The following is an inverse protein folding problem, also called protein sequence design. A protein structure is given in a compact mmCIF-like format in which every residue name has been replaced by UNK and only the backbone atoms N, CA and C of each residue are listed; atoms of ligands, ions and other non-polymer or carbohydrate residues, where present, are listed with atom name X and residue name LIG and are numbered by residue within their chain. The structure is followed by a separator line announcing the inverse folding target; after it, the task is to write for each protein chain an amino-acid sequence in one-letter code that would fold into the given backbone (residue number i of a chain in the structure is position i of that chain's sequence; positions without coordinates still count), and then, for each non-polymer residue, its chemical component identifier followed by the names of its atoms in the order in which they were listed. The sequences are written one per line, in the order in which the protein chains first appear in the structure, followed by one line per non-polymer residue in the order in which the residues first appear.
data_IF_635919778149
#
_entry.id   IF_635919778149
#
_cell.length_a   1.000
_cell.length_b   1.000
_cell.length_c   1.000
_cell.angle_alpha   90.00
_cell.angle_beta   90.00
_cell.angle_gamma   90.00
#
_symmetry.space_group_name_H-M   'P 1'
#
loop_
_entity.id
_entity.type
_entity.pdbx_description
1 polymer ?
#
# COMPACT_ATOMS: atom_id res chain seq x y z
N UNK A 1 -11.53 -2.56 -28.30
CA UNK A 1 -12.76 -2.74 -28.04
C UNK A 1 -13.45 -4.10 -27.48
N UNK A 2 -13.45 -3.52 -26.20
CA UNK A 2 -14.89 -4.11 -25.27
C UNK A 2 -14.76 -3.81 -24.18
N UNK A 3 -15.48 -2.59 -23.90
CA UNK A 3 -15.66 -2.17 -22.64
C UNK A 3 -16.84 -3.00 -21.63
N UNK A 4 -16.37 -3.29 -20.63
CA UNK A 4 -17.41 -4.08 -20.12
C UNK A 4 -17.60 -3.47 -18.61
N UNK A 5 -18.24 -2.52 -18.53
CA UNK A 5 -19.06 -1.31 -17.57
C UNK A 5 -20.08 -2.43 -16.40
N UNK A 6 -19.29 -3.05 -15.26
CA UNK A 6 -19.96 -3.76 -14.29
C UNK A 6 -20.47 -2.23 -13.42
N UNK A 7 -21.80 -1.90 -13.27
CA UNK A 7 -22.43 -1.07 -11.85
C UNK A 7 -22.41 -1.70 -11.09
N UNK A 8 -22.06 -1.33 -9.77
CA UNK A 8 -22.18 -1.86 -8.47
C UNK A 8 -23.85 -2.03 -7.78
N UNK A 9 -24.54 -2.94 -8.02
CA UNK A 9 -25.55 -3.37 -7.41
C UNK A 9 -25.27 -2.37 -6.02
N UNK A 10 -26.29 -1.35 -6.02
CA UNK A 10 -26.68 -0.55 -4.75
C UNK A 10 -27.96 -1.52 -4.20
N UNK A 11 -27.30 -1.89 -3.51
CA UNK A 11 -28.12 -2.91 -2.12
C UNK A 11 -28.23 -2.00 -1.48
N UNK A 12 -29.98 -1.74 -1.61
CA UNK A 12 -31.17 -1.12 -1.21
C UNK A 12 -31.21 -1.69 0.12
N UNK A 13 -30.86 -1.29 1.32
CA UNK A 13 -31.03 -1.25 2.92
C UNK A 13 -32.05 -0.91 3.29
N UNK A 14 -33.40 -1.89 2.89
CA UNK A 14 -34.37 -1.23 3.79
C UNK A 14 -34.06 -1.34 4.88
N UNK A 15 -33.65 0.54 5.29
CA UNK A 15 -34.25 0.78 6.30
C UNK A 15 -35.85 0.76 6.81
N UNK A 16 -36.17 -0.13 7.45
CA UNK A 16 -37.63 -0.21 7.82
C UNK A 16 -37.85 1.23 8.52
N UNK A 17 -38.45 1.98 7.64
CA UNK A 17 -38.97 3.28 8.83
C UNK A 17 -40.58 2.51 9.36
N UNK A 18 -40.60 2.29 10.84
CA UNK A 18 -41.56 2.55 11.48
C UNK A 18 -42.50 3.68 11.43
N UNK A 19 -43.18 3.41 10.38
CA UNK A 19 -43.87 4.72 9.87
C UNK A 19 -44.91 4.74 10.91
N UNK A 20 -45.25 5.21 12.29
CA UNK A 20 -45.96 5.71 13.49
C UNK A 20 -46.93 6.47 12.67
N UNK A 21 -48.21 5.70 12.30
CA UNK A 21 -48.94 6.54 11.85
C UNK A 21 -49.98 7.28 12.77
N UNK A 22 -49.89 8.40 13.21
CA UNK A 22 -50.44 9.19 14.02
C UNK A 22 -51.83 9.08 13.65
N UNK A 23 -52.98 8.38 14.08
CA UNK A 23 -54.30 8.98 13.59
C UNK A 23 -54.52 10.44 14.37
N UNK A 24 -54.43 11.18 13.60
CA UNK A 24 -54.47 12.54 14.09
C UNK A 24 -56.58 12.69 14.27
N UNK A 25 -57.16 11.49 15.18
CA UNK A 25 -58.57 11.87 15.77
C UNK A 25 -58.89 13.69 15.80
N UNK A 26 -59.11 14.37 14.67
CA UNK A 26 -59.60 15.26 14.74
C UNK A 26 -61.14 15.35 15.25
N UNK A 27 -61.00 15.65 16.06
CA UNK A 27 -62.99 15.54 17.04
C UNK A 27 -63.51 16.87 16.48
N UNK A 28 -64.48 16.42 15.35
CA UNK A 28 -64.84 17.63 14.68
C UNK A 28 -65.95 17.98 15.83
N UNK A 29 -66.06 19.24 16.78
CA UNK A 29 -66.75 19.48 17.80
C UNK A 29 -68.13 19.86 16.75
N UNK A 30 -69.27 19.32 16.97
CA UNK A 30 -70.58 19.88 16.75
C UNK A 30 -71.26 20.25 17.60
N UNK A 31 -71.55 21.55 17.53
CA UNK A 31 -72.46 22.24 18.71
C UNK A 31 -74.13 22.06 18.38
N UNK A 32 -74.19 20.79 19.25
CA UNK A 32 -75.64 20.81 19.74
C UNK A 32 -75.76 21.62 21.37
N UNK A 33 -76.91 22.31 21.48
CA UNK A 33 -77.21 22.36 22.96
C UNK A 33 -77.13 21.26 24.04
N UNK A 34 -75.47 20.85 24.61
CA UNK A 34 -75.76 20.07 25.31
C UNK A 34 -76.16 20.72 26.99
N UNK A 35 -76.81 19.88 27.50
CA UNK A 35 -77.05 19.79 28.84
C UNK A 35 -75.41 20.05 29.70
N UNK A 36 -75.05 20.96 30.29
CA UNK A 36 -73.95 20.59 31.08
C UNK A 36 -73.23 19.34 31.79
N UNK A 37 -73.91 18.15 32.05
CA UNK A 37 -73.87 16.90 32.68
C UNK A 37 -73.39 16.29 31.14
N UNK A 38 -73.60 16.82 30.01
CA UNK A 38 -73.33 15.94 28.95
C UNK A 38 -71.63 16.48 28.31
N UNK A 39 -71.46 17.78 28.57
CA UNK A 39 -70.16 18.73 28.23
C UNK A 39 -68.99 17.95 29.41
N UNK A 40 -69.58 17.87 30.99
CA UNK A 40 -68.56 17.55 31.68
C UNK A 40 -68.22 15.89 31.39
N UNK A 41 -69.48 14.96 31.22
CA UNK A 41 -68.89 13.26 30.66
C UNK A 41 -67.97 13.54 29.83
N UNK A 42 -68.16 14.29 28.61
CA UNK A 42 -67.28 14.72 27.20
C UNK A 42 -65.84 14.65 27.24
N UNK A 43 -65.50 15.64 28.60
CA UNK A 43 -64.19 16.54 28.72
C UNK A 43 -63.83 15.31 29.95
N UNK A 44 -64.52 14.57 30.64
CA UNK A 44 -64.14 13.86 31.32
C UNK A 44 -63.72 12.51 30.37
N UNK A 45 -64.03 11.77 29.87
CA UNK A 45 -63.56 10.81 28.68
C UNK A 45 -62.73 11.82 27.61
N UNK A 46 -62.75 12.69 27.69
CA UNK A 46 -61.14 13.12 27.21
C UNK A 46 -60.05 13.20 27.55
N UNK A 47 -60.24 13.60 29.01
CA UNK A 47 -58.99 13.43 29.91
C UNK A 47 -58.58 11.56 29.84
N UNK A 48 -59.21 11.17 29.93
CA UNK A 48 -59.64 9.85 29.89
C UNK A 48 -58.59 9.16 29.33
N UNK A 49 -58.96 9.37 28.03
CA UNK A 49 -58.77 8.84 26.60
C UNK A 49 -56.78 9.63 26.11
N UNK A 50 -57.04 10.83 26.91
CA UNK A 50 -55.76 11.57 27.09
C UNK A 50 -54.38 11.17 27.72
N UNK A 51 -54.67 10.56 29.22
CA UNK A 51 -54.30 9.31 29.98
C UNK A 51 -53.85 8.34 29.32
N UNK A 52 -55.09 7.64 28.94
CA UNK A 52 -54.42 6.35 28.21
C UNK A 52 -53.64 6.22 27.19
N UNK A 53 -53.24 7.61 26.45
CA UNK A 53 -52.28 7.92 25.43
C UNK A 53 -51.48 8.07 25.68
N UNK A 54 -50.94 9.07 27.49
CA UNK A 54 -49.76 9.05 27.93
C UNK A 54 -48.97 7.41 28.31
N UNK A 55 -50.29 6.94 28.64
CA UNK A 55 -49.77 5.22 29.15
C UNK A 55 -49.16 4.56 28.21
N UNK A 56 -49.83 4.70 27.00
CA UNK A 56 -49.76 3.63 25.95
C UNK A 56 -48.39 4.20 25.51
N UNK A 57 -47.33 5.32 25.29
CA UNK A 57 -46.34 6.20 25.00
C UNK A 57 -45.18 5.38 26.10
N UNK A 58 -45.70 5.70 27.40
CA UNK A 58 -44.97 4.83 28.31
C UNK A 58 -44.39 3.69 27.92
N UNK A 59 -45.69 2.54 27.94
CA UNK A 59 -45.46 0.94 27.49
C UNK A 59 -44.48 1.16 26.27
N UNK A 60 -44.38 1.82 25.44
CA UNK A 60 -43.58 1.91 24.28
C UNK A 60 -42.51 2.65 24.29
N UNK A 61 -42.08 3.44 25.59
CA UNK A 61 -40.94 3.71 25.40
C UNK A 61 -40.04 2.78 26.40
N UNK A 62 -40.62 1.98 27.37
CA UNK A 62 -39.98 0.29 27.71
C UNK A 62 -39.60 -0.38 26.59
N UNK A 63 -40.57 -0.41 25.29
CA UNK A 63 -39.96 -0.95 24.22
C UNK A 63 -38.98 0.08 22.98
N UNK A 64 -38.88 0.80 23.24
CA UNK A 64 -38.38 1.58 22.73
C UNK A 64 -36.59 2.12 23.71
N UNK A 65 -36.67 1.87 24.56
CA UNK A 65 -35.42 1.47 25.45
C UNK A 65 -34.59 0.53 25.35
N UNK A 66 -35.52 -0.65 25.07
CA UNK A 66 -34.77 -1.61 24.91
C UNK A 66 -33.84 -1.81 23.38
N UNK A 67 -34.45 -1.28 22.45
CA UNK A 67 -34.35 -0.78 21.57
C UNK A 67 -32.73 -0.05 20.69
N UNK A 68 -33.11 1.17 21.56
CA UNK A 68 -32.01 2.33 22.10
C UNK A 68 -30.64 1.52 22.92
N UNK A 69 -31.03 0.80 23.98
CA UNK A 69 -29.86 -0.18 24.81
C UNK A 69 -29.58 -1.01 23.16
N UNK A 70 -30.36 -1.72 22.59
CA UNK A 70 -29.36 -2.33 21.52
C UNK A 70 -28.67 -1.47 20.52
N UNK A 71 -29.01 -0.71 19.98
CA UNK A 71 -28.09 0.25 19.43
C UNK A 71 -27.00 0.69 19.94
N UNK A 72 -26.95 1.29 21.43
CA UNK A 72 -26.47 1.56 21.64
C UNK A 72 -24.76 0.30 21.74
N UNK A 73 -25.29 -0.65 22.76
CA UNK A 73 -24.34 -1.67 22.21
C UNK A 73 -23.52 -2.22 21.35
N UNK A 74 -24.49 -1.88 19.96
CA UNK A 74 -24.07 -1.97 18.84
C UNK A 74 -22.74 -1.07 17.90
N UNK A 75 -23.26 -0.01 19.05
CA UNK A 75 -22.31 1.54 18.74
C UNK A 75 -20.73 1.34 19.45
N UNK A 76 -21.18 0.73 20.61
CA UNK A 76 -19.61 0.15 21.61
C UNK A 76 -19.04 -0.52 20.72
N UNK A 77 -19.62 -1.66 20.46
CA UNK A 77 -18.95 -2.82 20.16
C UNK A 77 -18.06 -1.96 18.72
N UNK A 78 -18.47 -1.62 17.97
CA UNK A 78 -17.70 -0.99 16.36
C UNK A 78 -16.75 -0.14 16.90
N UNK A 79 -16.98 1.45 17.74
CA UNK A 79 -16.54 1.96 18.68
C UNK A 79 -14.82 1.19 19.37
N UNK A 80 -14.98 -0.01 19.59
CA UNK A 80 -14.37 -0.60 20.16
C UNK A 80 -13.06 -1.24 19.39
N UNK A 81 -13.63 -1.44 17.68
CA UNK A 81 -13.47 -2.38 16.85
C UNK A 81 -11.93 -0.87 16.00
N UNK A 82 -12.72 -0.02 16.10
CA UNK A 82 -11.81 0.88 15.35
C UNK A 82 -10.35 1.26 15.57
N UNK A 83 -10.15 1.43 16.66
CA UNK A 83 -8.92 1.04 17.62
C UNK A 83 -8.09 0.08 16.87
N UNK A 84 -8.25 -1.01 16.96
CA UNK A 84 -7.67 -2.36 16.39
C UNK A 84 -7.66 -1.97 15.03
N UNK A 85 -8.60 -1.59 13.76
CA UNK A 85 -8.53 -1.59 12.92
C UNK A 85 -7.40 -0.28 12.17
N UNK A 86 -7.49 0.42 12.87
CA UNK A 86 -6.65 1.88 12.83
C UNK A 86 -5.20 1.48 12.77
N UNK A 87 -4.85 0.28 13.82
CA UNK A 87 -3.59 -0.32 14.55
C UNK A 87 -3.17 -1.28 13.20
N UNK A 88 -4.11 -2.12 12.58
CA UNK A 88 -3.55 -3.18 11.52
C UNK A 88 -3.45 -1.72 10.36
N UNK A 89 -3.96 -1.32 9.91
CA UNK A 89 -3.83 -0.19 8.91
C UNK A 89 -2.34 0.51 9.24
N UNK A 90 -2.08 0.75 10.17
CA UNK A 90 -1.07 1.76 10.62
C UNK A 90 0.40 0.23 10.59
N UNK A 91 0.28 -0.44 10.84
CA UNK A 91 1.19 -1.52 10.79
C UNK A 91 0.95 -2.26 9.14
N UNK A 92 -0.32 -2.33 8.15
CA UNK A 92 -0.03 -2.29 6.81
C UNK A 92 0.64 -1.36 5.68
N UNK A 93 1.02 -0.26 6.36
CA UNK A 93 1.26 1.05 5.67
C UNK A 93 2.84 1.07 6.27
N UNK A 94 3.44 0.40 7.21
CA UNK A 94 4.64 0.72 7.65
C UNK A 94 5.29 -0.94 6.84
N UNK A 95 4.56 -1.64 6.76
CA UNK A 95 5.08 -2.75 6.08
C UNK A 95 5.49 -2.62 4.52
N UNK A 96 4.36 -1.89 3.87
CA UNK A 96 4.42 -1.45 2.54
C UNK A 96 5.67 -0.54 2.51
N UNK A 97 5.90 0.45 3.65
CA UNK A 97 7.02 1.54 2.93
C UNK A 97 8.05 0.82 3.70
N UNK A 98 7.96 -0.06 4.07
CA UNK A 98 9.63 -0.82 4.46
C UNK A 98 9.88 -1.97 3.28
N UNK A 99 8.64 -2.59 2.38
CA UNK A 99 8.95 -2.86 1.30
C UNK A 99 9.41 -2.40 -0.21
N UNK A 100 8.78 -0.78 -0.09
CA UNK A 100 8.94 0.05 -1.02
C UNK A 100 10.72 0.66 -0.82
N UNK A 101 10.82 0.31 0.68
CA UNK A 101 12.74 0.82 0.89
C UNK A 101 13.16 -0.44 0.38
N UNK A 102 13.05 -1.90 0.67
CA UNK A 102 13.89 -3.21 -0.17
C UNK A 102 13.71 -2.83 -1.85
N UNK A 103 12.68 -2.84 -2.08
CA UNK A 103 12.96 -3.12 -3.48
C UNK A 103 13.66 -1.50 -4.05
N UNK A 104 13.61 -0.04 -3.80
CA UNK A 104 14.53 0.97 -4.15
C UNK A 104 16.22 0.02 -4.03
N UNK A 105 16.53 -0.51 -2.60
CA UNK A 105 17.70 -1.05 -2.18
C UNK A 105 18.42 -2.02 -3.12
N UNK A 106 17.63 -2.90 -4.18
CA UNK A 106 17.38 -3.76 -4.61
C UNK A 106 17.63 -3.18 -6.43
N UNK A 107 16.94 -2.51 -6.23
CA UNK A 107 17.26 -1.51 -7.73
C UNK A 107 18.76 -0.36 -7.73
N UNK A 108 19.01 -0.08 -6.89
CA UNK A 108 20.32 0.85 -6.77
C UNK A 108 21.44 -0.52 -6.91
N UNK A 109 21.53 -1.53 -6.03
CA UNK A 109 22.43 -2.92 -6.17
C UNK A 109 22.82 -3.35 -7.54
N UNK A 110 20.99 -3.05 -8.37
CA UNK A 110 21.33 -3.73 -9.65
C UNK A 110 21.98 -2.55 -10.78
N UNK A 111 21.28 -1.70 -10.31
CA UNK A 111 22.47 -0.01 -11.39
C UNK A 111 23.81 0.18 -11.24
N UNK A 112 24.18 -0.46 -10.03
CA UNK A 112 25.81 -0.74 -9.36
C UNK A 112 26.11 -1.56 -9.95
N UNK A 113 25.83 -3.00 -10.08
CA UNK A 113 25.95 -4.37 -10.80
C UNK A 113 26.79 -3.54 -12.63
N UNK A 114 25.03 -3.47 -13.15
CA UNK A 114 25.53 -2.88 -14.44
C UNK A 114 26.41 -1.79 -15.17
N UNK A 115 26.68 -1.20 -14.34
CA UNK A 115 27.93 -0.23 -14.52
C UNK A 115 29.26 -0.73 -13.95
N UNK A 116 29.21 -2.10 -12.66
CA UNK A 116 30.29 -2.65 -13.06
C UNK A 116 30.47 -4.04 -14.45
N UNK A 117 29.63 -3.89 -15.06
CA UNK A 117 29.50 -4.93 -15.96
C UNK A 117 29.92 -3.96 -17.24
N UNK A 118 29.91 -2.77 -17.51
CA UNK A 118 30.31 -2.00 -18.22
C UNK A 118 31.66 -1.67 -18.18
N UNK A 119 32.38 -1.43 -16.68
CA UNK A 119 33.51 -1.36 -16.73
C UNK A 119 34.59 -2.39 -17.33
N UNK A 120 33.78 -3.60 -16.81
CA UNK A 120 34.45 -4.69 -17.30
C UNK A 120 34.56 -5.51 -18.64
N UNK A 121 33.66 -4.92 -19.18
CA UNK A 121 33.51 -5.08 -20.68
C UNK A 121 34.42 -3.95 -21.41
N UNK A 122 34.68 -2.67 -20.98
CA UNK A 122 35.52 -2.33 -21.45
C UNK A 122 37.30 -2.82 -21.35
N UNK A 123 37.49 -2.82 -19.86
CA UNK A 123 38.65 -3.82 -19.87
C UNK A 123 38.90 -4.81 -20.74
N UNK A 124 37.77 -5.67 -20.54
CA UNK A 124 38.19 -7.05 -21.67
C UNK A 124 38.83 -6.41 -22.63
N UNK A 125 37.71 -5.41 -23.53
CA UNK A 125 38.12 -5.07 -24.88
C UNK A 125 39.70 -4.23 -24.92
N UNK A 126 40.17 -3.82 -24.34
CA UNK A 126 41.41 -3.11 -23.92
C UNK A 126 42.31 -4.45 -23.98
N UNK A 127 42.11 -5.89 -22.57
CA UNK A 127 42.97 -6.38 -23.06
C UNK A 127 42.98 -7.65 -24.16
N UNK A 128 41.86 -8.01 -24.89
CA UNK A 128 41.80 -8.35 -25.97
C UNK A 128 42.64 -7.34 -26.92
N UNK A 129 42.19 -5.93 -26.91
CA UNK A 129 43.35 -5.77 -27.94
C UNK A 129 45.23 -5.48 -27.73
N UNK A 130 44.87 -5.48 -26.55
CA UNK A 130 46.91 -5.74 -25.71
C UNK A 130 47.41 -6.88 -26.59
N UNK A 131 46.44 -8.20 -26.29
CA UNK A 131 46.36 -9.40 -26.67
C UNK A 131 46.65 -10.15 -28.13
N UNK A 132 46.26 -9.53 -28.89
CA UNK A 132 46.37 -9.24 -30.72
C UNK A 132 47.41 -8.55 -30.68
N UNK A 133 47.77 -6.99 -30.07
CA UNK A 133 48.94 -6.73 -30.08
C UNK A 133 50.44 -7.58 -29.71
N UNK A 134 50.19 -8.18 -28.56
CA UNK A 134 51.20 -9.27 -28.00
C UNK A 134 51.41 -10.78 -28.96
N UNK A 135 50.38 -11.24 -29.94
CA UNK A 135 50.05 -12.04 -30.55
C UNK A 135 50.89 -11.65 -31.81
N UNK A 136 50.85 -10.45 -32.33
CA UNK A 136 51.86 -9.93 -33.55
C UNK A 136 53.00 -10.08 -33.10
N UNK A 137 53.26 -9.48 -31.84
CA UNK A 137 54.58 -9.09 -31.61
C UNK A 137 55.73 -10.84 -31.50
N UNK A 138 55.19 -11.21 -31.17
CA UNK A 138 55.43 -12.84 -30.78
C UNK A 138 55.56 -13.45 -32.20
N UNK A 139 54.60 -13.38 -33.07
CA UNK A 139 54.54 -13.83 -34.50
C UNK A 139 55.80 -12.94 -35.25
N UNK A 140 55.74 -12.03 -34.96
CA UNK A 140 57.03 -10.97 -35.51
C UNK A 140 58.49 -11.46 -35.43
N UNK A 141 58.71 -11.98 -33.75
CA UNK A 141 60.16 -12.32 -33.30
C UNK A 141 60.07 -13.68 -33.81
N UNK A 142 59.10 -14.78 -33.82
CA UNK A 142 59.23 -15.91 -34.85
C UNK A 142 59.54 -16.10 -35.82
N UNK A 143 59.02 -15.08 -36.77
CA UNK A 143 59.49 -14.71 -37.88
C UNK A 143 60.62 -14.63 -38.34
N UNK A 144 61.41 -13.72 -37.58
CA UNK A 144 62.62 -13.00 -37.52
C UNK A 144 63.76 -14.38 -36.92
N UNK A 145 63.57 -14.81 -35.97
CA UNK A 145 64.01 -16.18 -35.78
C UNK A 145 64.40 -16.89 -36.95
N UNK A 146 63.00 -17.30 -37.14
CA UNK A 146 62.97 -18.34 -38.66
C UNK A 146 63.76 -18.00 -39.65
N UNK A 147 63.70 -16.51 -40.07
CA UNK A 147 64.54 -16.21 -41.56
C UNK A 147 65.89 -15.81 -40.99
N UNK A 148 66.26 -15.47 -39.86
CA UNK A 148 67.98 -15.45 -39.47
C UNK A 148 68.37 -16.56 -39.23
N UNK A 149 67.73 -18.05 -39.65
CA UNK A 149 68.21 -19.10 -39.14
C UNK A 149 68.86 -19.40 -37.97
N UNK A 150 67.73 -19.36 -37.12
CA UNK A 150 67.83 -19.68 -35.68
C UNK A 150 69.20 -19.56 -34.79
N UNK A 151 69.99 -18.28 -35.71
CA UNK A 151 71.27 -17.77 -35.00
C UNK A 151 71.39 -17.44 -33.42
N UNK A 152 71.91 -17.81 -32.35
CA UNK A 152 71.91 -16.91 -31.43
C UNK A 152 72.03 -16.05 -31.71
N UNK A 153 71.81 -14.68 -31.14
CA UNK A 153 72.36 -13.49 -30.86
C UNK A 153 73.60 -13.06 -30.50
N UNK A 154 73.41 -13.75 -29.16
CA UNK A 154 74.96 -13.93 -28.34
C UNK A 154 76.03 -14.67 -29.43
N UNK A 155 75.73 -15.54 -30.26
CA UNK A 155 77.00 -16.46 -31.29
C UNK A 155 76.84 -15.33 -32.38
N UNK A 156 76.26 -14.57 -32.66
CA UNK A 156 75.75 -13.87 -34.26
C UNK A 156 77.30 -12.42 -33.74
N UNK A 157 76.78 -12.55 -32.52
CA UNK A 157 77.97 -11.09 -31.89
C UNK A 157 79.02 -11.73 -31.76
N UNK A 158 79.40 -12.60 -31.21
CA UNK A 158 80.71 -13.01 -30.75
C UNK A 158 81.48 -13.10 -32.39
N UNK A 159 80.59 -14.11 -33.26
CA UNK A 159 81.26 -14.15 -34.25
C UNK A 159 81.16 -12.93 -35.30
N UNK A 160 80.52 -12.21 -35.50
CA UNK A 160 80.67 -10.54 -36.40
C UNK A 160 82.32 -10.57 -36.16
N UNK A 161 82.81 -10.27 -37.37
CA UNK A 161 84.38 -9.71 -37.41
C UNK A 161 83.82 -8.34 -37.53
N UNK A 162 83.48 -7.71 -37.04
CA UNK A 162 83.49 -5.93 -37.10
C UNK A 162 84.46 -5.30 -36.11
N UNK A 163 84.72 -3.87 -36.29
CA UNK A 163 85.50 -2.88 -35.53
C UNK A 163 85.13 -2.77 -34.38
N UNK A 164 83.66 -3.18 -34.18
CA UNK A 164 82.63 -2.68 -32.33
C UNK A 164 84.10 -3.97 -31.10
N UNK A 165 84.26 -3.29 -30.18
CA UNK A 165 84.27 -4.08 -28.82
C UNK A 165 83.85 -4.99 -28.81
N UNK A 166 84.37 -6.14 -28.32
CA UNK A 166 83.23 -7.41 -27.46
C UNK A 166 82.45 -6.79 -26.67
N UNK A 167 82.94 -6.04 -25.97
CA UNK A 167 81.73 -5.24 -24.69
C UNK A 167 80.25 -4.80 -25.93
N UNK A 168 80.95 -3.93 -26.57
CA UNK A 168 79.57 -3.51 -27.59
C UNK A 168 78.53 -4.43 -27.71
N UNK A 169 79.12 -5.77 -28.69
CA UNK A 169 78.51 -6.55 -29.27
C UNK A 169 77.79 -7.53 -28.39
N UNK A 170 78.51 -7.76 -26.86
CA UNK A 170 78.13 -8.51 -25.77
C UNK A 170 76.39 -7.89 -24.90
N UNK A 171 76.74 -6.35 -25.42
CA UNK A 171 75.68 -5.56 -24.56
C UNK A 171 74.48 -5.41 -25.72
N UNK A 172 74.30 -5.73 -27.02
CA UNK A 172 73.45 -5.97 -27.71
C UNK A 172 72.90 -7.04 -28.11
N UNK A 173 73.59 -7.89 -27.77
CA UNK A 173 73.06 -9.71 -27.52
C UNK A 173 72.15 -9.39 -26.16
N UNK A 174 72.47 -8.72 -24.91
CA UNK A 174 72.18 -8.79 -23.85
C UNK A 174 70.58 -8.30 -24.08
N UNK A 175 71.03 -7.02 -24.63
CA UNK A 175 69.29 -6.02 -24.69
C UNK A 175 68.62 -6.91 -26.12
N UNK A 176 68.48 -7.69 -26.88
CA UNK A 176 67.83 -8.73 -27.77
C UNK A 176 67.54 -9.86 -26.74
N UNK A 177 67.97 -10.49 -25.95
CA UNK A 177 67.53 -11.36 -25.38
C UNK A 177 66.69 -10.88 -24.20
N UNK A 178 66.91 -10.00 -23.14
CA UNK A 178 65.72 -8.89 -23.11
C UNK A 178 64.73 -8.54 -23.41
N UNK A 179 64.77 -8.27 -24.37
CA UNK A 179 63.53 -7.95 -25.12
C UNK A 179 62.60 -8.49 -25.87
N UNK A 180 63.33 -10.01 -25.93
CA UNK A 180 62.59 -11.16 -26.22
C UNK A 180 62.07 -11.79 -25.11
N UNK A 181 62.86 -11.96 -24.22
CA UNK A 181 62.20 -12.53 -22.38
C UNK A 181 60.74 -11.18 -22.00
N UNK A 182 60.94 -10.06 -22.24
CA UNK A 182 60.26 -8.91 -21.81
C UNK A 182 59.10 -9.13 -22.73
N UNK A 183 58.97 -9.63 -24.39
CA UNK A 183 58.07 -9.43 -25.29
C UNK A 183 57.27 -11.02 -24.60
N UNK A 184 57.98 -11.73 -24.11
CA UNK A 184 57.29 -13.19 -23.93
C UNK A 184 56.35 -13.11 -22.04
N UNK A 185 56.90 -12.05 -21.60
CA UNK A 185 56.70 -12.03 -20.27
C UNK A 185 55.39 -11.39 -20.06
N UNK A 186 55.19 -9.98 -21.03
CA UNK A 186 53.98 -9.49 -21.45
C UNK A 186 52.95 -10.18 -22.26
N UNK A 187 53.29 -10.97 -22.98
CA UNK A 187 51.94 -11.87 -23.55
C UNK A 187 51.37 -12.84 -22.28
N UNK A 188 52.22 -13.71 -21.64
CA UNK A 188 51.77 -14.17 -20.41
C UNK A 188 50.91 -13.33 -19.70
N UNK A 189 51.66 -12.41 -19.32
CA UNK A 189 51.11 -11.65 -18.34
C UNK A 189 49.63 -10.69 -18.72
N UNK A 190 49.15 -10.42 -20.32
CA UNK A 190 48.26 -9.97 -21.17
C UNK A 190 47.10 -10.89 -21.05
N UNK A 191 47.43 -12.22 -21.23
CA UNK A 191 47.13 -13.66 -21.26
C UNK A 191 46.21 -13.74 -19.92
N UNK A 192 46.79 -13.98 -19.15
CA UNK A 192 46.21 -13.59 -17.32
C UNK A 192 45.32 -12.73 -17.65
N UNK A 193 45.39 -11.52 -17.75
CA UNK A 193 44.73 -10.73 -17.32
C UNK A 193 43.38 -10.54 -18.12
N UNK A 194 43.09 -11.38 -19.50
CA UNK A 194 42.10 -11.86 -20.38
C UNK A 194 41.85 -12.65 -19.61
N UNK A 195 41.86 -13.43 -18.87
CA UNK A 195 41.34 -14.53 -18.30
C UNK A 195 40.52 -14.03 -17.19
N UNK A 196 41.26 -13.41 -16.29
CA UNK A 196 40.64 -12.82 -15.50
C UNK A 196 39.85 -11.86 -15.36
N UNK A 197 39.93 -11.02 -16.80
CA UNK A 197 38.13 -10.64 -17.09
C UNK A 197 37.38 -11.05 -17.14
N UNK A 198 37.58 -11.90 -18.32
CA UNK A 198 36.40 -13.08 -18.86
C UNK A 198 35.74 -13.63 -17.27
N UNK A 199 36.78 -14.29 -16.45
CA UNK A 199 35.74 -14.82 -15.08
C UNK A 199 35.22 -13.90 -14.48
N UNK A 200 35.76 -12.56 -14.39
CA UNK A 200 34.62 -11.59 -13.47
C UNK A 200 33.49 -10.87 -14.46
N UNK A 201 33.58 -11.22 -15.68
CA UNK A 201 32.35 -10.55 -16.66
C UNK A 201 31.14 -11.93 -16.57
N UNK A 202 31.57 -12.86 -16.31
CA UNK A 202 30.88 -14.60 -15.80
C UNK A 202 29.93 -13.90 -14.75
N UNK A 203 30.78 -13.88 -13.42
CA UNK A 203 30.06 -13.78 -12.36
C UNK A 203 29.64 -12.30 -12.73
N UNK A 204 29.77 -10.71 -12.92
CA UNK A 204 29.02 -9.75 -13.06
C UNK A 204 27.58 -9.82 -13.83
N UNK A 205 27.54 -10.80 -14.92
CA UNK A 205 26.52 -11.34 -15.41
C UNK A 205 25.65 -12.30 -14.29
N UNK A 206 25.83 -13.25 -13.75
CA UNK A 206 25.26 -13.72 -12.86
C UNK A 206 24.49 -12.87 -11.63
N UNK A 207 25.53 -12.22 -11.43
CA UNK A 207 24.93 -11.12 -10.19
C UNK A 207 23.95 -10.44 -10.94
N UNK A 208 23.48 -9.60 -12.13
CA UNK A 208 23.01 -9.12 -12.52
C UNK A 208 21.43 -9.81 -12.89
N UNK A 209 21.62 -11.02 -12.44
CA UNK A 209 20.39 -11.78 -13.46
C UNK A 209 19.88 -12.40 -11.86
N UNK A 210 20.63 -12.35 -10.85
CA UNK A 210 20.16 -12.62 -9.58
C UNK A 210 19.42 -11.85 -9.21
N UNK A 211 19.92 -10.13 -9.30
CA UNK A 211 19.84 -9.12 -8.51
C UNK A 211 18.25 -8.49 -9.96
N UNK A 212 18.11 -8.89 -10.82
CA UNK A 212 17.13 -8.79 -11.79
C UNK A 212 15.51 -9.48 -11.05
N UNK A 213 16.27 -11.11 -10.64
CA UNK A 213 15.58 -11.63 -9.98
C UNK A 213 14.54 -11.22 -8.91
N UNK A 214 15.28 -10.83 -7.72
CA UNK A 214 15.31 -9.99 -6.60
C UNK A 214 14.43 -8.76 -6.80
N UNK A 215 14.89 -7.74 -7.35
CA UNK A 215 13.91 -6.61 -7.88
C UNK A 215 12.35 -6.84 -8.25
N UNK A 216 12.09 -7.68 -8.83
CA UNK A 216 11.18 -8.20 -9.62
C UNK A 216 10.18 -8.66 -8.55
N UNK A 217 10.86 -9.59 -7.32
CA UNK A 217 10.37 -9.76 -6.41
C UNK A 217 9.98 -9.23 -5.50
N UNK A 218 11.03 -7.92 -5.80
CA UNK A 218 10.92 -6.86 -4.39
C UNK A 218 9.26 -6.17 -4.83
N UNK A 219 9.42 -5.81 -6.25
CA UNK A 219 8.02 -5.68 -6.88
C UNK A 219 7.09 -5.84 -6.28
N UNK A 220 6.85 -7.08 -6.70
CA UNK A 220 5.70 -8.03 -5.91
C UNK A 220 5.08 -7.30 -5.04
N UNK A 221 6.26 -8.01 -4.19
CA UNK A 221 5.93 -7.56 -2.61
C UNK A 221 5.32 -6.43 -1.80
N UNK A 222 6.29 -5.34 -2.42
CA UNK A 222 5.99 -3.72 -2.55
C UNK A 222 4.56 -3.71 -2.57
N UNK A 223 4.18 -4.44 -3.86
CA UNK A 223 2.33 -4.24 -4.77
C UNK A 223 1.20 -4.61 -3.61
N UNK A 224 2.00 -6.21 -3.31
CA UNK A 224 1.23 -6.76 -2.29
C UNK A 224 0.54 -6.19 -0.79
N UNK A 225 1.86 -5.77 -0.56
CA UNK A 225 2.27 -4.74 0.70
C UNK A 225 1.33 -3.80 0.61
N UNK A 226 1.09 -2.94 -0.57
CA UNK A 226 0.46 -1.60 -0.81
C UNK A 226 -1.41 -1.85 -0.74
N UNK A 227 -1.63 -3.41 -1.59
CA UNK A 227 -3.08 -3.78 -2.15
C UNK A 227 -3.47 -4.29 -0.24
N UNK A 228 -3.07 -4.87 0.51
CA UNK A 228 -3.21 -4.96 1.58
C UNK A 228 -3.49 -3.79 2.61
N UNK A 229 -2.32 -2.63 2.46
CA UNK A 229 -2.77 -1.42 2.98
C UNK A 229 -4.17 -0.74 2.55
N UNK A 230 -4.08 -0.55 1.11
CA UNK A 230 -5.77 0.05 0.91
C UNK A 230 -7.06 -0.84 1.37
N UNK A 231 -6.41 -2.53 1.37
CA UNK A 231 -8.11 -3.14 2.01
C UNK A 231 -8.19 -2.56 3.54
N UNK A 232 -6.72 -2.84 4.01
CA UNK A 232 -7.32 -2.20 5.72
C UNK A 232 -7.62 -0.88 5.75
N UNK A 233 -7.07 0.18 4.76
CA UNK A 233 -7.75 2.00 4.91
C UNK A 233 -9.34 1.56 4.12
N UNK A 234 -10.23 0.51 3.53
CA UNK A 234 -11.64 0.47 3.52
C UNK A 234 -12.01 -0.23 4.50
N UNK A 235 -11.46 -1.04 5.42
CA UNK A 235 -12.44 -1.69 6.69
C UNK A 235 -12.06 -0.93 7.36
N UNK A 236 -10.97 -0.31 7.76
CA UNK A 236 -11.50 1.44 8.78
C UNK A 236 -12.01 2.03 8.42
N UNK A 237 -12.45 2.69 7.30
CA UNK A 237 -13.34 3.87 7.07
C UNK A 237 -14.66 2.91 6.88
N UNK A 238 -14.91 1.87 6.40
CA UNK A 238 -16.43 0.94 6.80
C UNK A 238 -16.92 0.85 8.17
N UNK A 239 -16.06 0.80 8.89
CA UNK A 239 -16.21 0.78 10.24
C UNK A 239 -16.61 2.14 11.00
N UNK A 240 -15.85 3.12 10.36
CA UNK A 240 -15.78 4.66 11.03
C UNK A 240 -17.31 5.48 10.54
N UNK A 241 -18.20 4.79 9.21
CA UNK A 241 -19.23 5.23 8.31
C UNK A 241 -20.14 4.17 8.74
N UNK A 242 -20.09 2.76 9.82
CA UNK A 242 -21.00 1.68 10.51
C UNK A 242 -21.08 2.41 11.70
N UNK A 243 -20.52 2.67 12.18
CA UNK A 243 -20.37 3.56 14.33
C UNK A 243 -21.28 5.23 13.43
N UNK A 244 -20.94 5.79 12.58
CA UNK A 244 -21.35 7.26 12.38
C UNK A 244 -23.25 6.90 12.03
N UNK A 245 -23.31 5.97 11.32
CA UNK A 245 -24.68 5.79 11.12
C UNK A 245 -25.75 4.85 12.63
N UNK A 246 -24.68 4.28 12.89
CA UNK A 246 -25.09 3.90 14.51
C UNK A 246 -25.69 5.24 15.27
N UNK A 247 -24.50 6.28 15.63
CA UNK A 247 -24.62 7.33 15.80
C UNK A 247 -26.06 8.15 15.94
N UNK A 248 -25.60 8.30 14.23
CA UNK A 248 -27.48 9.21 13.76
C UNK A 248 -28.79 8.30 14.15
N UNK A 249 -28.18 6.90 14.03
CA UNK A 249 -29.84 6.05 14.70
C UNK A 249 -30.24 6.05 15.85
N UNK A 250 -29.15 6.28 16.88
CA UNK A 250 -29.25 6.87 17.92
C UNK A 250 -29.66 7.84 18.23
N UNK A 251 -29.35 8.71 18.00
CA UNK A 251 -29.92 10.25 17.93
C UNK A 251 -31.40 10.69 17.63
N UNK A 252 -31.49 9.97 16.37
CA UNK A 252 -33.18 10.28 15.53
C UNK A 252 -33.96 9.49 17.19
N UNK A 253 -33.64 8.43 16.82
CA UNK A 253 -34.81 7.86 17.77
C UNK A 253 -35.10 7.70 19.23
N UNK A 254 -33.91 8.89 20.25
CA UNK A 254 -34.11 9.75 21.19
C UNK A 254 -34.66 10.63 21.15
N UNK A 255 -34.91 11.70 20.00
CA UNK A 255 -35.32 13.02 20.13
C UNK A 255 -36.66 12.41 19.26
N UNK A 256 -36.94 11.68 18.55
CA UNK A 256 -38.35 11.26 18.10
C UNK A 256 -39.41 10.51 19.33
N UNK A 257 -38.57 10.15 20.23
CA UNK A 257 -39.35 10.04 21.41
C UNK A 257 -39.67 10.69 22.59
N UNK A 258 -38.59 11.54 22.78
CA UNK A 258 -38.73 13.19 23.11
C UNK A 258 -39.78 13.39 22.84
N UNK A 259 -39.96 14.25 21.73
CA UNK A 259 -40.79 14.89 20.68
C UNK A 259 -42.43 14.16 21.29
N UNK A 260 -42.35 12.69 21.20
CA UNK A 260 -43.83 12.52 21.31
C UNK A 260 -44.19 12.38 22.68
N UNK A 261 -43.40 11.96 23.85
CA UNK A 261 -44.20 12.12 25.36
C UNK A 261 -44.30 13.91 25.37
N UNK A 262 -43.30 14.71 25.36
CA UNK A 262 -43.54 15.90 24.99
C UNK A 262 -44.93 16.69 25.20
N UNK A 263 -45.61 15.84 24.22
CA UNK A 263 -46.67 16.44 23.31
C UNK A 263 -47.43 16.21 23.91
N UNK A 264 -47.77 14.38 24.29
CA UNK A 264 -48.74 13.75 24.46
C UNK A 264 -48.96 14.66 26.45
N UNK A 265 -47.60 14.71 27.00
CA UNK A 265 -47.98 15.55 27.97
C UNK A 265 -48.71 16.63 28.20
N UNK A 266 -48.36 17.70 26.96
CA UNK A 266 -49.32 18.93 27.00
C UNK A 266 -50.65 18.56 26.79
N UNK A 267 -50.82 17.77 25.92
CA UNK A 267 -52.21 17.68 25.23
C UNK A 267 -52.91 16.76 26.77
N UNK A 268 -52.46 15.66 27.48
CA UNK A 268 -53.30 15.83 28.90
C UNK A 268 -53.50 17.14 29.42
N UNK A 269 -52.43 17.95 29.59
CA UNK A 269 -52.53 19.09 30.62
C UNK A 269 -53.82 19.80 30.03
N UNK A 270 -53.65 19.93 28.46
CA UNK A 270 -55.01 20.62 27.86
C UNK A 270 -55.97 20.17 28.39
N UNK A 271 -56.59 19.04 28.01
CA UNK A 271 -57.69 18.16 28.04
C UNK A 271 -57.82 18.42 30.17
N UNK A 272 -56.79 18.12 30.85
CA UNK A 272 -56.90 18.43 32.05
C UNK A 272 -57.84 19.84 32.67
N UNK A 273 -57.29 20.74 32.12
CA UNK A 273 -57.04 22.29 32.37
C UNK A 273 -58.86 22.59 31.61
N UNK A 274 -59.15 22.29 30.79
CA UNK A 274 -60.62 21.79 30.17
C UNK A 274 -61.48 21.55 30.59
N UNK A 275 -61.29 20.02 31.20
CA UNK A 275 -62.14 19.56 32.83
C UNK A 275 -62.18 20.63 34.02
N UNK A 276 -61.52 21.15 34.30
CA UNK A 276 -61.25 21.78 35.22
C UNK A 276 -62.26 23.06 35.28
N UNK A 277 -61.89 23.78 34.30
CA UNK A 277 -62.86 25.01 33.81
C UNK A 277 -64.16 24.60 33.57
N UNK A 278 -64.76 23.62 33.13
CA UNK A 278 -66.35 23.10 33.00
C UNK A 278 -66.85 23.11 34.19
N UNK A 279 -65.74 22.11 35.40
CA UNK A 279 -66.56 22.19 36.71
C UNK A 279 -66.39 23.66 37.13
N UNK A 280 -65.72 24.35 37.51
CA UNK A 280 -65.93 25.54 37.98
C UNK A 280 -66.81 26.35 37.27
N UNK A 281 -67.25 26.08 35.90
CA UNK A 281 -68.22 26.69 35.19
C UNK A 281 -70.05 26.42 35.73
N UNK A 282 -69.88 25.27 36.10
CA UNK A 282 -70.78 24.27 36.35
C UNK A 282 -70.95 24.38 38.06
N UNK A 283 -70.49 24.98 38.79
CA UNK A 283 -70.52 25.60 40.60
C UNK A 283 -70.90 27.04 40.42
#
# INVERSE_FOLDING_TARGET
MFSLHRRPRRGFVRAGALVLAFASFVAMSQTLPARADDDRDAAADAVANAQATVDALQSQLEGIDASLAQVFIDLQNLNAQIPDAQTAYDNAVADYDKKTREHTTVLGELNAAKGEQTRIDDSLTDANTQADDSQRAIGDLVRRKYRDGNVDPVAVALTSGGTESITERAAVADMALRTENQTMTSALDVSSSQRTQSTRQGAITDRISDLEAKAAQAEKDAKTAKDDADAKLTDLNTLKDQASAKQAEWDAQKGDVQASLDQAEADYQARSDELAAIDAANQ
#
